data_IF_694917618149
#
_entry.id   IF_694917618149
#
_cell.length_a   1.000
_cell.length_b   1.000
_cell.length_c   1.000
_cell.angle_alpha   90.00
_cell.angle_beta   90.00
_cell.angle_gamma   90.00
#
_symmetry.space_group_name_H-M   'P 1'
#
loop_
_entity.id
_entity.type
_entity.pdbx_description
1 polymer ?
#
# COMPACT_ATOMS: atom_id res chain seq x y z
N UNK A 1 13.78 31.99 -60.69
CA UNK A 1 15.05 31.37 -59.91
C UNK A 1 14.88 31.62 -58.50
N UNK A 2 14.80 32.68 -57.73
CA UNK A 2 14.53 33.33 -56.53
C UNK A 2 14.11 32.73 -55.63
N UNK A 3 12.13 32.52 -56.05
CA UNK A 3 11.30 31.70 -55.26
C UNK A 3 11.41 30.42 -55.24
N UNK A 4 12.54 29.83 -56.33
CA UNK A 4 12.51 28.00 -55.66
C UNK A 4 13.74 27.84 -54.94
N UNK A 5 14.49 28.66 -54.88
CA UNK A 5 15.79 28.66 -53.67
C UNK A 5 14.97 29.24 -52.23
N UNK A 6 14.33 30.29 -52.08
CA UNK A 6 13.82 30.72 -51.24
C UNK A 6 12.63 29.43 -50.22
N UNK A 7 12.40 28.53 -51.59
CA UNK A 7 11.32 27.62 -50.56
C UNK A 7 12.28 26.41 -50.46
N UNK A 8 13.25 26.36 -51.29
CA UNK A 8 14.07 25.10 -50.24
C UNK A 8 14.83 25.60 -49.33
N UNK A 9 15.16 27.27 -49.09
CA UNK A 9 16.19 27.17 -47.37
C UNK A 9 14.85 26.84 -46.73
N UNK A 10 13.53 27.59 -46.65
CA UNK A 10 12.25 27.29 -45.67
C UNK A 10 11.96 25.53 -45.26
N UNK A 11 12.28 24.51 -46.20
CA UNK A 11 11.88 23.48 -46.15
C UNK A 11 13.56 22.98 -45.40
N UNK A 12 14.41 23.52 -45.59
CA UNK A 12 15.61 22.77 -44.76
C UNK A 12 15.68 23.33 -43.51
N UNK A 13 14.72 24.79 -42.98
CA UNK A 13 15.13 25.30 -41.88
C UNK A 13 13.97 24.28 -41.58
N UNK A 14 12.66 24.16 -41.74
CA UNK A 14 11.71 23.25 -41.06
C UNK A 14 12.12 21.80 -40.86
N UNK A 15 13.01 21.32 -41.76
CA UNK A 15 13.34 19.74 -41.16
C UNK A 15 14.34 20.05 -40.33
N UNK A 16 15.28 21.16 -40.23
CA UNK A 16 15.88 21.32 -39.06
C UNK A 16 15.65 21.61 -37.41
N UNK A 17 14.12 22.42 -38.03
CA UNK A 17 13.37 22.44 -36.56
C UNK A 17 12.44 21.36 -36.32
N UNK A 18 12.13 20.84 -36.71
CA UNK A 18 11.89 18.88 -36.62
C UNK A 18 12.61 18.21 -36.09
N UNK A 19 13.74 17.90 -36.48
CA UNK A 19 15.11 16.94 -36.06
C UNK A 19 15.43 17.52 -34.27
N UNK A 20 15.39 18.94 -34.24
CA UNK A 20 15.91 19.71 -33.19
C UNK A 20 14.74 18.77 -32.20
N UNK A 21 13.69 19.34 -32.73
CA UNK A 21 11.40 19.04 -31.98
C UNK A 21 12.20 17.86 -31.31
N UNK A 22 12.53 16.61 -32.23
CA UNK A 22 12.33 15.53 -31.79
C UNK A 22 13.59 14.54 -31.07
N UNK A 23 14.96 15.05 -31.32
CA UNK A 23 15.58 15.47 -30.22
C UNK A 23 15.66 15.69 -28.88
N UNK A 24 14.83 16.95 -28.83
CA UNK A 24 14.14 17.35 -27.51
C UNK A 24 13.31 16.77 -26.38
N UNK A 25 12.52 16.21 -27.29
CA UNK A 25 11.28 14.85 -27.11
C UNK A 25 11.86 13.41 -26.65
N UNK A 26 13.07 13.27 -27.26
CA UNK A 26 13.96 11.98 -27.23
C UNK A 26 14.48 12.34 -25.58
N UNK A 27 15.15 13.75 -25.47
CA UNK A 27 15.58 14.06 -24.51
C UNK A 27 14.48 14.04 -23.29
N UNK A 28 13.16 14.31 -23.26
CA UNK A 28 12.27 14.52 -22.39
C UNK A 28 11.67 13.16 -21.87
N UNK A 29 12.00 12.06 -23.07
CA UNK A 29 11.24 10.93 -22.71
C UNK A 29 12.30 10.21 -22.34
N UNK A 30 13.96 10.31 -22.22
CA UNK A 30 14.87 9.33 -21.52
C UNK A 30 15.20 10.35 -19.90
N UNK A 31 14.52 11.38 -19.68
CA UNK A 31 14.40 11.97 -18.10
C UNK A 31 13.02 11.28 -17.94
N UNK A 32 11.88 11.55 -18.38
CA UNK A 32 10.87 10.58 -17.65
C UNK A 32 11.12 9.58 -16.78
N UNK A 33 11.80 8.10 -18.19
CA UNK A 33 12.23 7.05 -17.87
C UNK A 33 13.49 7.02 -16.72
N UNK A 34 14.09 8.19 -16.73
CA UNK A 34 15.47 7.77 -15.54
C UNK A 34 14.37 8.34 -14.47
N UNK A 35 13.91 9.53 -13.91
CA UNK A 35 12.71 9.30 -12.77
C UNK A 35 11.90 8.58 -12.42
N UNK A 36 11.34 7.66 -13.43
CA UNK A 36 10.61 6.51 -12.90
C UNK A 36 11.23 5.26 -12.61
N UNK A 37 12.77 4.90 -13.15
CA UNK A 37 13.66 4.09 -12.52
C UNK A 37 14.15 4.74 -10.94
N UNK A 38 14.31 6.03 -10.83
CA UNK A 38 14.53 6.56 -9.69
C UNK A 38 13.86 6.30 -8.79
N UNK A 39 12.31 6.36 -8.80
CA UNK A 39 11.52 6.35 -8.26
C UNK A 39 10.83 5.06 -7.84
N UNK A 40 11.34 4.01 -9.00
CA UNK A 40 11.14 2.36 -8.73
C UNK A 40 12.38 1.91 -7.55
N UNK A 41 13.52 3.01 -7.54
CA UNK A 41 14.24 2.12 -6.70
C UNK A 41 13.60 2.51 -5.21
N UNK A 42 14.09 1.32 -4.40
CA UNK A 42 13.32 1.36 -3.06
C UNK A 42 11.84 1.44 -2.76
N UNK A 43 10.98 1.01 -3.88
CA UNK A 43 9.62 0.89 -4.38
C UNK A 43 9.47 -0.22 -2.57
N UNK A 44 8.23 0.35 -2.09
CA UNK A 44 8.09 -0.45 -0.88
C UNK A 44 6.36 -0.67 -0.35
N UNK A 45 6.14 -1.58 0.15
CA UNK A 45 4.77 -1.97 0.44
C UNK A 45 4.78 -1.32 2.10
N UNK A 46 3.42 -0.53 2.80
CA UNK A 46 3.73 -0.16 4.01
C UNK A 46 2.36 -1.00 4.93
N UNK A 47 2.80 -1.37 5.71
CA UNK A 47 1.85 -2.61 6.43
C UNK A 47 1.68 -1.52 8.08
N UNK A 48 0.72 -0.84 8.03
CA UNK A 48 0.43 -0.21 9.67
C UNK A 48 -0.73 -0.78 10.36
N UNK A 49 -0.86 -1.18 11.49
CA UNK A 49 -1.33 -2.19 12.15
C UNK A 49 -1.95 -1.23 14.02
N UNK A 50 -2.93 -1.07 13.75
CA UNK A 50 -3.79 -0.52 15.09
C UNK A 50 -3.33 -1.96 15.96
N UNK A 51 -2.47 -2.52 17.02
CA UNK A 51 -2.67 -3.23 17.67
C UNK A 51 -3.54 -3.43 18.64
N UNK A 52 -4.16 -2.26 19.25
CA UNK A 52 -5.15 -1.80 20.20
C UNK A 52 -6.28 -2.43 19.91
N UNK A 53 -6.43 -2.67 18.50
CA UNK A 53 -8.10 -3.00 17.60
C UNK A 53 -7.95 -4.42 16.49
N UNK A 54 -6.24 -5.08 17.13
CA UNK A 54 -6.35 -6.10 15.87
C UNK A 54 -5.40 -6.78 16.40
N UNK A 55 -5.89 -7.73 17.19
CA UNK A 55 -5.55 -9.13 18.11
C UNK A 55 -4.64 -10.17 17.37
N UNK A 56 -3.28 -10.44 17.39
CA UNK A 56 -2.36 -11.24 17.46
C UNK A 56 -3.24 -12.71 17.65
N UNK A 57 -3.07 -13.90 16.95
CA UNK A 57 -3.82 -15.12 17.46
C UNK A 57 -2.84 -15.42 18.75
N UNK A 58 -3.97 -16.34 19.68
CA UNK A 58 -3.66 -16.39 21.03
C UNK A 58 -2.50 -17.59 21.02
N UNK A 59 -2.61 -18.55 19.75
CA UNK A 59 -1.33 -19.54 20.16
C UNK A 59 -0.33 -19.07 19.63
N UNK A 60 0.05 -17.50 18.79
CA UNK A 60 1.56 -17.21 18.65
C UNK A 60 1.64 -16.23 20.30
N UNK A 61 0.27 -15.29 20.33
CA UNK A 61 0.68 -14.67 21.88
C UNK A 61 1.63 -15.37 22.65
N UNK A 62 0.25 -16.53 23.42
CA UNK A 62 0.96 -17.56 24.11
C UNK A 62 2.68 -17.94 24.58
N UNK A 63 3.23 -18.21 22.75
CA UNK A 63 4.79 -18.82 22.43
C UNK A 63 5.60 -17.81 22.91
N UNK A 64 5.51 -16.31 23.13
CA UNK A 64 6.52 -15.15 23.88
C UNK A 64 7.53 -14.64 22.43
N UNK A 65 8.30 -14.97 22.84
CA UNK A 65 9.33 -14.30 21.69
C UNK A 65 8.99 -15.44 20.35
N UNK A 66 9.27 -16.61 20.41
CA UNK A 66 9.00 -17.26 19.65
C UNK A 66 7.64 -17.40 18.29
N UNK A 67 6.64 -17.08 19.18
CA UNK A 67 5.73 -16.71 18.78
C UNK A 67 5.34 -14.84 18.20
N UNK A 68 6.03 -14.13 18.96
CA UNK A 68 6.33 -12.91 18.03
C UNK A 68 6.94 -12.90 16.99
N UNK A 69 8.26 -13.71 16.68
CA UNK A 69 9.20 -14.16 15.34
C UNK A 69 8.18 -15.00 13.97
N UNK A 70 7.07 -16.15 14.75
CA UNK A 70 6.08 -16.71 13.85
C UNK A 70 4.95 -15.57 13.64
N UNK A 71 4.74 -14.82 14.34
CA UNK A 71 3.65 -13.76 13.77
C UNK A 71 4.17 -12.66 12.99
N UNK A 72 5.47 -11.93 13.04
CA UNK A 72 6.27 -11.31 12.19
C UNK A 72 6.24 -11.96 10.65
N UNK A 73 6.69 -13.32 10.50
CA UNK A 73 7.06 -13.81 9.61
C UNK A 73 5.83 -14.32 8.76
N UNK A 74 4.68 -14.33 9.38
CA UNK A 74 3.56 -15.03 9.06
C UNK A 74 2.46 -14.07 8.30
N UNK A 75 2.55 -12.63 9.09
CA UNK A 75 2.11 -11.39 8.55
C UNK A 75 2.94 -11.02 7.46
N UNK A 76 4.14 -11.09 7.10
CA UNK A 76 4.80 -10.73 5.92
C UNK A 76 4.64 -11.67 4.70
N UNK A 77 4.56 -12.81 5.34
CA UNK A 77 4.16 -13.60 4.27
C UNK A 77 2.92 -13.86 3.91
N UNK A 78 2.19 -13.44 4.28
CA UNK A 78 0.35 -13.25 3.81
C UNK A 78 0.06 -12.10 3.25
N UNK A 79 1.20 -10.73 3.98
CA UNK A 79 1.04 -9.89 2.62
C UNK A 79 1.80 -9.98 1.72
N UNK A 80 2.76 -10.86 1.34
CA UNK A 80 3.15 -10.88 -0.70
C UNK A 80 2.03 -11.84 -0.97
N UNK A 81 1.79 -12.76 0.23
CA UNK A 81 0.49 -14.12 -1.13
C UNK A 81 -0.82 -13.33 -1.59
N UNK A 82 -1.16 -11.93 -0.65
CA UNK A 82 -2.36 -11.35 -0.91
C UNK A 82 -1.82 -10.46 -2.42
N UNK A 83 -0.54 -9.56 -2.38
CA UNK A 83 -0.18 -9.02 -3.55
C UNK A 83 0.35 -9.27 -4.79
N UNK A 84 0.84 -10.30 -4.48
CA UNK A 84 1.66 -11.58 -5.65
C UNK A 84 1.13 -11.56 -7.23
N UNK A 85 -0.46 -11.49 -6.77
CA UNK A 85 -1.45 -11.65 -8.06
C UNK A 85 -1.81 -9.81 -8.53
N UNK A 86 -1.13 -8.82 -8.20
CA UNK A 86 -1.68 -7.66 -8.62
C UNK A 86 -0.65 -7.13 -9.81
N UNK A 87 -1.05 -6.75 -10.20
CA UNK A 87 -0.58 -6.08 -11.92
C UNK A 87 0.31 -5.51 -11.52
N UNK A 88 0.32 -4.07 -10.33
CA UNK A 88 0.99 -3.50 -9.62
C UNK A 88 2.32 -3.90 -8.84
N UNK A 89 2.09 -4.63 -7.86
CA UNK A 89 3.18 -5.31 -6.97
C UNK A 89 4.16 -6.37 -8.38
N UNK A 90 5.49 -5.66 -7.57
CA UNK A 90 6.31 -6.08 -7.90
C UNK A 90 7.36 -7.11 -6.84
N UNK A 91 8.07 -8.48 -7.11
CA UNK A 91 8.27 -9.27 -5.96
C UNK A 91 9.42 -8.65 -5.83
N UNK A 92 10.10 -7.52 -6.02
CA UNK A 92 11.42 -6.88 -5.37
C UNK A 92 11.10 -5.82 -4.43
N UNK A 93 9.93 -5.19 -4.33
CA UNK A 93 9.61 -4.19 -3.18
C UNK A 93 9.47 -5.06 -2.01
N UNK A 94 10.18 -4.09 -1.14
CA UNK A 94 10.48 -4.18 0.63
C UNK A 94 8.64 -3.98 1.27
N UNK A 95 8.52 -4.96 2.00
CA UNK A 95 7.28 -4.64 3.06
C UNK A 95 8.04 -4.37 4.44
N UNK A 96 7.41 -3.24 5.13
CA UNK A 96 7.86 -2.50 5.89
C UNK A 96 6.40 -2.90 6.69
N UNK A 97 6.54 -3.32 8.06
CA UNK A 97 5.05 -3.54 8.65
C UNK A 97 5.67 -2.89 10.15
N UNK A 98 4.72 -2.00 10.69
CA UNK A 98 4.66 -0.96 12.08
C UNK A 98 3.14 -1.34 12.78
N UNK A 99 3.47 -2.38 13.61
CA UNK A 99 2.53 -2.21 14.71
C UNK A 99 2.44 -0.95 16.45
N UNK A 100 1.30 -0.36 15.61
CA UNK A 100 1.35 0.44 17.03
C UNK A 100 0.13 0.39 18.10
N UNK A 101 0.46 0.04 19.21
CA UNK A 101 -0.24 -0.28 20.38
C UNK A 101 0.08 0.60 21.75
N UNK A 102 -0.63 0.55 22.57
CA UNK A 102 -0.37 1.20 24.11
C UNK A 102 -0.31 -0.16 24.77
N UNK A 103 1.07 -0.29 24.90
CA UNK A 103 1.84 -1.62 25.15
C UNK A 103 1.08 -2.18 26.55
N UNK A 104 1.34 -1.49 27.69
CA UNK A 104 0.82 -1.00 28.89
C UNK A 104 -0.93 -1.54 29.00
N UNK A 105 -1.63 -1.28 27.88
CA UNK A 105 -2.91 -1.51 28.02
C UNK A 105 -3.12 -2.76 27.60
N UNK A 106 -2.56 -3.28 25.92
CA UNK A 106 -2.80 -4.36 25.64
C UNK A 106 -1.90 -5.48 25.92
N UNK A 107 -0.98 -5.29 26.93
CA UNK A 107 -0.32 -6.49 27.49
C UNK A 107 -1.10 -6.81 29.21
N UNK A 108 -1.59 -5.94 29.48
CA UNK A 108 -3.09 -5.57 30.76
C UNK A 108 -3.95 -6.84 30.13
N UNK A 109 -4.56 -6.01 29.00
CA UNK A 109 -5.73 -7.11 28.82
C UNK A 109 -5.50 -8.45 28.55
N UNK A 110 -4.48 -8.64 27.58
CA UNK A 110 -3.80 -10.03 27.68
C UNK A 110 -3.68 -11.11 29.25
N UNK A 111 -3.18 -10.11 29.90
CA UNK A 111 -3.00 -11.00 31.18
C UNK A 111 -4.42 -10.91 31.93
N UNK A 112 -5.32 -10.38 31.89
CA UNK A 112 -6.59 -10.27 32.42
C UNK A 112 -7.77 -11.05 31.62
N UNK A 113 -7.48 -11.27 30.15
CA UNK A 113 -8.11 -12.76 29.61
C UNK A 113 -7.20 -14.24 30.37
N UNK A 114 -6.48 -14.10 30.42
CA UNK A 114 -5.87 -15.68 31.09
C UNK A 114 -4.55 -15.85 29.59
N UNK A 115 -4.58 -15.63 28.53
CA UNK A 115 -3.74 -15.38 27.76
C UNK A 115 -2.42 -15.68 28.19
N UNK A 116 -2.07 -14.47 28.90
CA UNK A 116 -0.53 -14.74 29.25
C UNK A 116 -0.41 -14.48 30.78
N UNK A 117 0.40 -15.27 31.50
CA UNK A 117 0.39 -15.32 33.22
C UNK A 117 0.79 -14.31 34.09
N UNK A 118 1.40 -13.26 33.01
CA UNK A 118 1.78 -11.80 33.49
C UNK A 118 1.52 -10.36 32.56
N UNK A 119 1.24 -9.69 32.73
CA UNK A 119 1.37 -8.01 31.64
C UNK A 119 2.79 -8.48 31.08
N UNK A 120 3.99 -8.65 32.14
CA UNK A 120 5.54 -8.61 31.80
C UNK A 120 5.47 -9.72 30.56
N UNK A 121 4.70 -10.69 30.54
CA UNK A 121 5.15 -11.47 29.37
C UNK A 121 5.09 -11.66 28.29
N UNK A 122 4.10 -10.22 27.89
CA UNK A 122 3.85 -10.07 26.46
C UNK A 122 4.90 -9.10 25.74
N UNK A 123 6.25 -8.48 26.31
CA UNK A 123 7.15 -8.51 25.93
C UNK A 123 8.21 -8.85 25.77
N UNK A 124 7.93 -10.33 25.61
CA UNK A 124 8.73 -11.55 24.81
C UNK A 124 8.50 -11.53 23.53
N UNK A 125 6.87 -11.26 23.32
CA UNK A 125 6.00 -11.59 22.39
C UNK A 125 6.68 -10.39 21.47
N UNK A 126 6.84 -8.77 22.19
CA UNK A 126 7.32 -7.65 21.16
C UNK A 126 8.45 -8.10 20.88
N UNK A 127 9.31 -8.39 21.80
CA UNK A 127 11.28 -8.88 21.25
C UNK A 127 11.00 -9.48 20.29
N UNK A 128 10.36 -11.03 20.32
CA UNK A 128 10.05 -11.72 19.27
C UNK A 128 9.97 -11.17 17.61
N UNK A 129 8.97 -9.94 17.85
CA UNK A 129 8.16 -10.01 16.71
C UNK A 129 9.38 -8.74 15.97
N UNK A 130 10.03 -7.87 16.66
CA UNK A 130 11.08 -7.10 16.51
C UNK A 130 12.05 -7.33 15.48
N UNK A 131 12.58 -8.84 16.51
CA UNK A 131 13.72 -9.54 16.02
C UNK A 131 13.69 -10.43 14.57
N UNK A 132 12.17 -10.78 14.26
CA UNK A 132 11.90 -11.30 13.35
C UNK A 132 12.35 -10.86 11.66
N UNK A 133 12.48 -9.95 11.60
CA UNK A 133 13.26 -8.86 10.18
C UNK A 133 13.32 -7.32 10.55
N UNK A 134 14.21 -7.17 9.63
CA UNK A 134 14.83 -5.74 9.97
C UNK A 134 13.92 -4.15 9.77
N UNK A 135 12.89 -4.82 9.44
CA UNK A 135 11.85 -4.02 8.60
C UNK A 135 10.36 -4.42 9.40
N UNK A 136 9.98 -5.12 10.61
CA UNK A 136 9.21 -5.11 11.24
C UNK A 136 9.22 -4.85 12.55
N UNK A 137 8.41 -3.79 12.97
CA UNK A 137 8.30 -3.27 14.45
C UNK A 137 7.08 -3.46 15.09
N UNK A 138 7.05 -3.42 16.43
CA UNK A 138 6.38 -3.62 17.57
C UNK A 138 6.55 -2.32 17.80
N UNK A 139 5.83 -1.14 18.21
CA UNK A 139 6.18 0.09 18.81
C UNK A 139 5.51 0.34 19.80
N UNK A 140 5.92 1.25 21.01
CA UNK A 140 5.11 1.33 21.86
C UNK A 140 4.34 2.56 21.43
N UNK A 141 3.05 2.68 21.44
CA UNK A 141 2.59 3.92 21.59
C UNK A 141 1.98 5.13 22.59
N UNK A 142 2.48 4.75 23.45
CA UNK A 142 2.17 5.29 24.80
C UNK A 142 1.25 4.89 25.61
N UNK A 143 1.05 5.65 27.08
CA UNK A 143 0.05 4.98 27.66
C UNK A 143 -0.93 6.34 27.52
N UNK A 144 -1.82 6.93 26.88
CA UNK A 144 -2.24 7.84 26.82
C UNK A 144 -3.66 7.56 25.53
N UNK A 145 -5.30 7.96 26.48
CA UNK A 145 -5.90 7.63 25.19
C UNK A 145 -5.38 8.43 23.99
N UNK A 146 -5.81 7.22 22.77
CA UNK A 146 -5.88 7.74 21.38
C UNK A 146 -4.08 7.83 20.47
N UNK A 147 -3.38 7.41 21.69
CA UNK A 147 -2.24 7.64 21.34
C UNK A 147 -1.33 7.08 20.31
N UNK A 148 -1.89 5.80 19.73
CA UNK A 148 -1.89 4.75 18.64
C UNK A 148 -2.84 5.21 17.48
N UNK A 149 -3.69 5.95 17.18
CA UNK A 149 -4.68 6.39 16.20
C UNK A 149 -4.09 7.61 15.65
N UNK A 150 -2.99 8.42 16.39
CA UNK A 150 -2.65 9.63 16.21
C UNK A 150 -1.69 9.58 15.75
N UNK A 151 -0.82 8.26 16.07
CA UNK A 151 0.20 8.10 15.16
C UNK A 151 0.07 7.02 13.55
N UNK A 152 -0.68 6.86 13.94
CA UNK A 152 -1.65 5.87 13.01
C UNK A 152 -2.13 6.94 11.43
N UNK A 153 -2.80 7.83 11.90
CA UNK A 153 -2.90 8.36 10.92
C UNK A 153 -2.17 9.23 10.50
N UNK A 154 -1.20 9.84 11.30
CA UNK A 154 -0.28 10.68 10.59
C UNK A 154 0.99 10.01 9.66
N UNK A 155 1.10 8.53 10.22
CA UNK A 155 2.30 7.63 9.53
C UNK A 155 1.79 7.11 8.30
N UNK A 156 -0.44 7.23 8.03
CA UNK A 156 -0.76 6.95 6.50
C UNK A 156 -1.31 8.21 6.06
N UNK A 157 -1.15 9.61 6.38
CA UNK A 157 -1.10 10.84 5.47
C UNK A 157 0.89 10.39 5.03
N UNK A 158 1.84 10.31 6.10
CA UNK A 158 2.86 10.53 5.30
C UNK A 158 3.15 9.84 4.20
N UNK A 159 2.59 8.44 4.24
CA UNK A 159 3.00 6.97 3.30
C UNK A 159 1.92 7.46 2.51
N UNK A 160 0.92 7.92 2.10
CA UNK A 160 0.23 8.05 0.81
C UNK A 160 0.83 8.55 0.19
N UNK A 161 1.50 9.47 0.31
CA UNK A 161 1.78 10.82 -0.22
C UNK A 161 3.39 10.42 -1.15
N UNK A 162 3.93 9.06 0.01
CA UNK A 162 5.42 8.75 -1.02
C UNK A 162 5.39 8.09 -2.10
N UNK A 163 5.69 8.87 -2.86
CA UNK A 163 6.10 8.07 -4.37
C UNK A 163 6.72 6.55 -4.34
N UNK A 164 7.89 6.30 -3.48
CA UNK A 164 7.66 5.12 -3.29
C UNK A 164 7.25 4.05 -2.28
N UNK A 165 6.02 4.58 -1.72
CA UNK A 165 4.67 3.65 -1.10
C UNK A 165 4.63 3.08 -2.10
N UNK A 166 3.96 1.85 -2.74
CA UNK A 166 3.12 1.26 -4.41
C UNK A 166 1.67 1.37 -3.44
N UNK A 167 1.67 0.57 -2.04
CA UNK A 167 0.63 0.12 -1.57
C UNK A 167 0.72 0.24 -0.18
N UNK A 168 -0.31 1.11 0.74
CA UNK A 168 -0.20 1.03 2.09
C UNK A 168 -1.87 0.03 1.91
N UNK A 169 -1.27 -1.15 3.30
CA UNK A 169 -2.22 -1.66 4.05
C UNK A 169 -2.31 -1.07 5.03
N UNK A 170 -3.35 -1.01 6.15
CA UNK A 170 -3.86 -0.88 7.10
C UNK A 170 -4.92 -1.86 8.12
N UNK A 171 -4.72 -1.91 9.23
CA UNK A 171 -5.21 -3.08 9.72
C UNK A 171 -5.50 -2.56 11.38
N UNK A 172 -6.62 -1.53 11.16
CA UNK A 172 -7.33 -1.12 12.03
C UNK A 172 -8.96 -0.68 12.40
N UNK A 173 -9.66 -1.63 10.95
CA UNK A 173 -10.84 -1.13 10.73
C UNK A 173 -11.82 -1.52 11.82
N UNK A 174 -11.95 -2.01 12.91
CA UNK A 174 -12.87 -1.70 14.06
C UNK A 174 -13.60 -0.42 14.57
N UNK A 175 -12.15 0.13 14.42
CA UNK A 175 -12.54 1.55 14.94
C UNK A 175 -12.80 2.61 14.27
N UNK A 176 -13.96 3.11 14.83
CA UNK A 176 -14.83 4.17 14.04
C UNK A 176 -14.12 5.74 13.66
N UNK A 177 -13.00 5.71 14.88
CA UNK A 177 -12.42 6.97 14.29
C UNK A 177 -11.03 7.25 13.13
N UNK A 178 -10.72 5.75 12.36
CA UNK A 178 -10.45 5.76 11.25
C UNK A 178 -11.03 6.31 10.01
N UNK A 179 -12.54 5.38 9.83
CA UNK A 179 -13.50 5.60 8.89
C UNK A 179 -13.74 7.07 8.54
N UNK A 180 -13.94 7.79 9.09
CA UNK A 180 -13.97 9.37 8.83
C UNK A 180 -12.53 9.84 7.98
N UNK A 181 -11.22 9.84 8.73
CA UNK A 181 -9.92 9.75 8.28
C UNK A 181 -10.08 9.39 6.88
N UNK A 182 -9.83 7.98 6.74
CA UNK A 182 -10.18 7.38 5.51
C UNK A 182 -10.53 7.77 4.14
N UNK A 183 -11.82 8.26 4.64
CA UNK A 183 -13.00 8.77 3.46
C UNK A 183 -12.03 10.03 2.68
N UNK A 184 -11.14 10.81 3.23
CA UNK A 184 -10.73 12.09 2.75
C UNK A 184 -9.71 11.25 1.62
N UNK A 185 -9.35 10.25 1.94
CA UNK A 185 -8.69 9.77 0.62
C UNK A 185 -9.10 9.36 -0.67
N UNK A 186 -10.55 9.39 -0.79
CA UNK A 186 -11.29 8.55 -1.12
C UNK A 186 -11.81 9.48 -2.54
N UNK A 187 -11.41 10.72 -2.42
CA UNK A 187 -12.01 11.89 -3.36
C UNK A 187 -10.90 11.76 -4.32
N UNK A 188 -9.72 11.27 -4.32
CA UNK A 188 -8.60 11.11 -5.64
C UNK A 188 -8.44 9.30 -5.68
N UNK A 189 -8.75 8.82 -6.91
CA UNK A 189 -8.79 7.30 -6.92
C UNK A 189 -7.87 6.68 -7.12
N UNK A 190 -6.16 7.67 -7.60
CA UNK A 190 -5.14 6.98 -7.60
C UNK A 190 -4.77 6.91 -5.97
N UNK A 191 -4.75 7.63 -5.27
CA UNK A 191 -4.98 7.83 -3.98
C UNK A 191 -5.90 6.26 -3.18
N UNK A 192 -6.77 6.18 -3.34
CA UNK A 192 -7.38 5.25 -3.16
C UNK A 192 -7.20 3.45 -3.54
N UNK A 193 -6.76 4.02 -4.38
CA UNK A 193 -6.25 2.66 -5.46
C UNK A 193 -4.96 1.81 -4.21
N UNK A 194 -4.52 2.99 -3.95
CA UNK A 194 -3.14 2.67 -2.75
C UNK A 194 -3.57 1.84 -1.61
N UNK A 195 -5.01 2.40 -1.04
CA UNK A 195 -5.07 2.24 0.36
C UNK A 195 -6.07 0.69 0.26
N UNK A 196 -5.23 -0.12 1.30
CA UNK A 196 -6.00 -1.46 1.09
C UNK A 196 -6.31 -1.86 2.78
N UNK A 197 -7.43 -2.42 3.28
CA UNK A 197 -7.97 -2.72 4.86
C UNK A 197 -7.21 -4.17 5.23
N UNK A 198 -7.14 -4.03 5.75
CA UNK A 198 -6.93 -6.02 6.78
C UNK A 198 -7.98 -6.10 7.84
N UNK A 199 -8.36 -6.64 8.03
CA UNK A 199 -9.94 -7.07 8.58
C UNK A 199 -9.36 -8.10 9.78
N UNK A 200 -9.63 -7.55 10.91
CA UNK A 200 -9.52 -8.45 11.63
C UNK A 200 -10.88 -8.66 12.44
N UNK A 201 -11.13 -7.68 13.52
CA UNK A 201 -12.90 -7.87 14.00
C UNK A 201 -14.01 -7.33 12.59
N UNK A 202 -15.05 -7.67 13.15
CA UNK A 202 -15.57 -6.85 12.02
C UNK A 202 -15.50 -5.56 11.81
N UNK A 203 -15.85 -4.60 10.95
CA UNK A 203 -16.17 -3.46 10.63
C UNK A 203 -16.98 -2.72 11.52
N UNK A 204 -16.46 -1.82 11.47
CA UNK A 204 -17.33 -0.90 12.44
C UNK A 204 -18.84 -0.22 11.80
N UNK A 205 -20.02 0.18 12.22
CA UNK A 205 -21.00 1.09 11.28
C UNK A 205 -20.50 1.61 10.04
N UNK A 206 -19.63 2.85 10.23
CA UNK A 206 -19.00 3.88 10.02
C UNK A 206 -18.24 3.38 8.42
N UNK A 207 -17.23 2.07 8.75
CA UNK A 207 -16.56 1.68 7.77
C UNK A 207 -17.74 1.33 6.47
N UNK A 208 -18.72 0.94 6.56
CA UNK A 208 -20.00 0.64 5.65
C UNK A 208 -20.23 1.41 4.81
N UNK A 209 -19.32 2.78 4.88
CA UNK A 209 -20.17 3.75 3.93
C UNK A 209 -18.46 3.88 2.89
N UNK A 210 -17.70 3.13 3.08
CA UNK A 210 -16.18 2.97 2.56
C UNK A 210 -15.39 1.63 1.83
N UNK A 211 -16.48 0.86 2.99
CA UNK A 211 -15.58 -0.61 2.52
C UNK A 211 -15.91 -1.01 0.89
N UNK A 212 -16.65 -0.57 0.34
CA UNK A 212 -17.31 -0.69 -0.77
C UNK A 212 -16.29 -0.36 -2.21
N UNK A 213 -15.32 0.66 -1.70
CA UNK A 213 -14.88 1.43 -2.34
C UNK A 213 -12.89 1.21 -2.27
N UNK A 214 -12.96 0.44 -1.10
CA UNK A 214 -11.48 0.34 -0.46
C UNK A 214 -11.30 -1.35 -0.47
N UNK A 215 -10.48 -1.94 -1.33
CA UNK A 215 -9.89 -3.42 -1.36
C UNK A 215 -9.81 -3.45 -0.13
N UNK A 216 -10.13 -5.02 0.56
CA UNK A 216 -9.82 -5.51 1.69
C UNK A 216 -9.69 -7.04 2.15
N UNK A 217 -8.72 -7.42 2.46
CA UNK A 217 -8.33 -9.04 3.06
C UNK A 217 -8.49 -9.38 4.53
N UNK A 218 -8.43 -10.53 4.82
CA UNK A 218 -7.91 -10.87 6.18
C UNK A 218 -7.05 -11.80 6.58
N UNK A 219 -6.29 -11.66 7.38
CA UNK A 219 -5.10 -12.58 7.41
C UNK A 219 -5.82 -13.70 8.69
N UNK A 220 -6.19 -14.66 8.39
CA UNK A 220 -6.97 -15.33 9.40
C UNK A 220 -5.45 -16.55 10.40
N UNK A 221 -4.64 -16.15 9.67
CA UNK A 221 -3.24 -17.21 10.40
C UNK A 221 -2.33 -16.49 11.21
N UNK A 222 -2.75 -15.17 11.48
CA UNK A 222 -2.07 -14.01 11.89
C UNK A 222 -2.79 -13.60 13.00
N UNK A 223 -4.21 -12.50 13.24
CA UNK A 223 -4.72 -11.80 13.34
C UNK A 223 -6.16 -12.60 13.65
N UNK A 224 -6.70 -12.35 14.75
CA UNK A 224 -8.17 -12.77 15.33
C UNK A 224 -9.65 -11.99 14.79
N UNK A 225 -10.57 -13.09 14.76
CA UNK A 225 -11.49 -12.22 14.00
C UNK A 225 -12.47 -11.16 15.35
N UNK A 226 -11.78 -11.58 16.51
CA UNK A 226 -12.94 -11.67 17.39
C UNK A 226 -12.33 -10.81 18.40
N UNK A 227 -12.48 -10.01 20.01
CA UNK A 227 -12.07 -9.73 20.74
C UNK A 227 -11.70 -10.99 21.58
N UNK A 228 -10.69 -11.24 22.43
CA UNK A 228 -10.24 -12.16 23.06
C UNK A 228 -11.35 -12.88 24.37
N UNK A 229 -12.10 -13.40 24.69
CA UNK A 229 -12.65 -13.52 25.75
C UNK A 229 -12.03 -14.67 26.85
N UNK A 230 -11.95 -14.36 27.97
CA UNK A 230 -11.27 -14.70 29.12
C UNK A 230 -11.20 -16.61 29.02
N UNK A 231 -9.73 -17.07 28.95
CA UNK A 231 -9.76 -17.98 28.78
C UNK A 231 -10.23 -19.08 30.12
N UNK A 232 -11.26 -19.91 30.24
CA UNK A 232 -11.43 -21.10 31.31
C UNK A 232 -9.92 -21.85 31.13
N UNK A 233 -9.62 -21.26 33.26
CA UNK A 233 -8.71 -22.13 33.39
C UNK A 233 -9.07 -23.51 33.68
N UNK A 234 -8.46 -24.90 33.34
CA UNK A 234 -9.01 -25.76 33.27
C UNK A 234 -9.74 -25.93 35.45
N UNK A 235 -10.56 -26.06 35.16
CA UNK A 235 -11.16 -26.26 36.84
C UNK A 235 -10.49 -27.65 37.12
N UNK A 236 -9.71 -28.04 38.05
CA UNK A 236 -9.38 -28.77 39.03
C UNK A 236 -7.70 -29.34 38.63
N UNK A 237 -6.93 -28.33 39.50
CA UNK A 237 -6.15 -29.11 40.46
C UNK A 237 -6.08 -28.39 41.72
N UNK A 238 -7.08 -29.11 42.85
CA UNK A 238 -7.20 -28.32 44.28
C UNK A 238 -5.70 -28.66 44.49
N UNK A 239 -5.00 -27.36 44.96
CA UNK A 239 -3.89 -27.69 45.72
C UNK A 239 -4.12 -27.31 46.93
N UNK A 240 -5.19 -28.79 47.70
CA UNK A 240 -4.95 -29.40 48.64
C UNK A 240 -3.96 -30.30 49.00
N UNK A 241 -2.60 -29.48 49.98
CA UNK A 241 -1.42 -30.56 50.48
C UNK A 241 -0.66 -29.37 50.84
N UNK A 242 -0.95 -28.75 52.24
CA UNK A 242 -0.25 -27.96 53.70
C UNK A 242 1.45 -28.63 53.59
N UNK A 243 2.32 -28.30 53.46
CA UNK A 243 3.58 -28.89 54.05
C UNK A 243 4.06 -27.55 55.04
N UNK A 244 3.93 -27.61 56.25
CA UNK A 244 4.42 -26.60 57.10
C UNK A 244 5.80 -26.94 56.81
N UNK A 245 6.84 -26.07 56.36
CA UNK A 245 8.66 -26.36 56.69
C UNK A 245 8.65 -25.58 57.87
N UNK A 246 8.78 -26.54 58.90
CA UNK A 246 9.47 -25.48 59.87
C UNK A 246 11.00 -25.06 60.10
N UNK A 247 11.29 -23.96 60.00
CA UNK A 247 12.60 -23.67 59.93
C UNK A 247 13.47 -24.12 61.35
N UNK A 248 14.56 -25.01 61.35
CA UNK A 248 15.32 -24.82 62.84
C UNK A 248 15.32 -23.82 63.29
N UNK A 249 15.34 -23.27 64.28
CA UNK A 249 16.28 -22.36 64.82
C UNK A 249 17.56 -22.82 66.33
N UNK A 250 18.79 -22.98 65.46
CA UNK A 250 19.85 -22.72 66.17
C UNK A 250 20.50 -21.84 66.18
N UNK A 251 20.63 -21.06 67.68
CA UNK A 251 21.11 -20.42 67.55
C UNK A 251 23.08 -21.30 67.99
N UNK A 252 24.08 -20.15 67.51
CA UNK A 252 25.36 -20.17 67.80
C UNK A 252 26.10 -18.84 67.74
N UNK A 253 25.89 -17.93 68.93
CA UNK A 253 27.26 -17.06 68.99
C UNK A 253 28.57 -17.20 68.56
N UNK A 254 29.55 -16.57 68.00
CA UNK A 254 30.85 -16.25 68.66
C UNK A 254 31.35 -15.25 68.18
N UNK A 255 32.02 -14.52 69.67
CA UNK A 255 32.60 -13.25 69.58
C UNK A 255 33.64 -12.92 68.74
N UNK A 256 33.93 -11.47 68.90
CA UNK A 256 35.56 -11.19 68.27
C UNK A 256 36.61 -11.68 69.07
N UNK A 257 37.82 -11.87 68.80
CA UNK A 257 39.24 -11.72 68.48
C UNK A 257 39.71 -11.07 67.73
N UNK A 258 40.43 -9.83 67.96
CA UNK A 258 41.13 -8.46 66.99
C UNK A 258 42.87 -8.52 67.33
N UNK A 259 43.66 -8.78 65.72
CA UNK A 259 44.87 -8.31 65.49
C UNK A 259 45.09 -8.70 64.28
N UNK A 260 45.24 -7.78 63.57
CA UNK A 260 46.14 -6.37 63.23
C UNK A 260 47.03 -7.15 62.09
N UNK A 261 46.70 -6.22 61.08
CA UNK A 261 47.56 -5.20 60.61
C UNK A 261 47.19 -4.47 59.22
N UNK A 262 47.81 -3.42 58.84
CA UNK A 262 48.10 -3.08 57.14
C UNK A 262 47.42 -3.10 56.23
N UNK A 263 46.73 -2.11 55.40
CA UNK A 263 47.40 -1.62 54.64
C UNK A 263 46.80 -0.90 53.34
N UNK A 264 46.27 0.56 53.14
CA UNK A 264 46.13 0.92 51.92
C UNK A 264 45.34 0.69 50.97
N UNK A 265 44.90 1.28 49.94
CA UNK A 265 44.02 2.57 49.88
C UNK A 265 42.71 2.81 48.94
N UNK A 266 41.75 3.38 49.37
CA UNK A 266 40.73 4.20 48.30
C UNK A 266 39.75 4.14 47.38
N UNK A 267 38.36 4.10 48.62
CA UNK A 267 37.22 4.85 48.02
C UNK A 267 37.44 6.39 47.74
N UNK A 268 36.36 6.83 47.32
CA UNK A 268 35.37 6.83 47.39
C UNK A 268 34.38 7.33 46.21
N UNK A 269 33.06 6.96 45.45
CA UNK A 269 31.50 7.64 45.98
C UNK A 269 31.14 7.94 44.93
N UNK A 270 29.71 7.48 44.31
CA UNK A 270 28.49 8.47 43.53
C UNK A 270 28.59 9.98 44.12
N UNK A 271 27.85 10.70 43.29
CA UNK A 271 26.68 11.82 43.64
C UNK A 271 26.20 12.08 42.22
N UNK A 272 25.15 11.92 42.48
CA UNK A 272 24.14 12.70 41.45
C UNK A 272 23.90 14.36 41.15
N UNK A 273 23.40 14.41 40.04
CA UNK A 273 22.91 15.74 39.46
C UNK A 273 23.61 17.21 39.23
N UNK A 274 23.71 17.56 37.75
CA UNK A 274 23.82 19.22 37.55
C UNK A 274 22.37 19.38 36.11
N UNK A 275 21.43 19.89 36.25
CA UNK A 275 20.88 20.94 35.21
C UNK A 275 21.53 21.94 34.86
N UNK A 276 22.17 22.28 33.20
CA UNK A 276 22.66 23.63 32.96
C UNK A 276 23.34 23.31 31.69
N UNK A 277 22.47 24.58 30.99
CA UNK A 277 22.64 24.69 29.21
C UNK A 277 24.43 25.29 28.55
N UNK A 278 24.32 24.48 27.35
CA UNK A 278 25.48 25.53 26.35
C UNK A 278 25.25 24.30 25.21
N UNK A 279 24.32 25.19 24.10
CA UNK A 279 25.02 26.01 22.85
C UNK A 279 26.64 25.24 22.86
N UNK A 280 26.71 25.06 21.30
CA UNK A 280 28.37 25.12 21.03
C UNK A 280 28.45 23.94 20.13
N UNK A 281 27.90 23.98 18.90
CA UNK A 281 28.70 23.63 17.77
C UNK A 281 29.89 22.94 17.51
N UNK A 282 30.09 21.93 16.68
CA UNK A 282 31.07 21.64 15.60
C UNK A 282 30.30 20.43 14.61
N UNK A 283 29.68 20.15 13.75
CA UNK A 283 30.98 20.38 12.32
C UNK A 283 31.09 19.08 11.57
N UNK A 284 30.12 18.21 11.39
CA UNK A 284 30.08 17.26 10.78
C UNK A 284 29.10 16.98 9.21
N UNK A 285 28.80 17.98 9.07
CA UNK A 285 27.30 18.10 8.14
C UNK A 285 27.79 19.09 7.15
N UNK A 286 28.72 19.40 6.45
CA UNK A 286 28.77 20.46 5.70
C UNK A 286 30.53 20.51 4.65
N UNK A 287 30.98 19.11 4.77
CA UNK A 287 31.81 18.64 4.06
C UNK A 287 31.44 17.80 2.46
N UNK A 288 30.26 16.96 2.11
CA UNK A 288 29.57 16.36 0.74
C UNK A 288 28.90 17.12 0.06
N UNK A 289 28.50 18.52 0.14
CA UNK A 289 27.75 19.47 -0.50
C UNK A 289 28.94 20.45 -1.85
N UNK A 290 30.04 20.20 -1.30
CA UNK A 290 30.76 21.27 -1.96
C UNK A 290 31.37 20.53 -3.00
N UNK A 291 31.62 19.43 -3.10
CA UNK A 291 32.31 18.21 -4.14
C UNK A 291 31.44 17.95 -5.37
N UNK A 292 30.24 18.12 -5.33
CA UNK A 292 29.25 17.57 -6.34
C UNK A 292 29.14 18.94 -7.35
N UNK A 293 30.12 20.29 -7.32
CA UNK A 293 29.55 21.29 -8.03
C UNK A 293 30.67 21.71 -9.00
N UNK A 294 31.96 21.06 -9.07
CA UNK A 294 33.06 21.13 -9.35
C UNK A 294 33.83 20.40 -10.28
N UNK A 295 33.10 19.82 -11.18
CA UNK A 295 33.55 18.77 -12.75
C UNK A 295 32.73 18.96 -13.47
N UNK A 296 32.90 20.46 -13.95
CA UNK A 296 32.57 20.29 -15.80
C UNK A 296 32.87 21.62 -16.05
N UNK A 297 34.30 21.41 -16.76
CA UNK A 297 34.58 22.03 -17.70
C UNK A 297 36.12 21.43 -18.23
N UNK A 298 36.36 21.26 -19.67
CA UNK A 298 37.31 21.24 -20.09
C UNK A 298 38.26 20.08 -20.46
N UNK A 299 38.22 19.23 -21.51
CA UNK A 299 39.62 18.91 -21.82
C UNK A 299 38.85 18.55 -23.47
N UNK A 300 39.55 19.11 -24.66
CA UNK A 300 39.37 18.53 -26.24
C UNK A 300 40.51 17.48 -26.70
N UNK A 301 40.44 16.89 -27.57
CA UNK A 301 41.42 16.65 -28.59
C UNK A 301 41.71 14.71 -28.50
N UNK A 302 41.35 14.27 -29.11
CA UNK A 302 42.10 13.78 -30.38
C UNK A 302 42.76 12.32 -29.77
N UNK A 303 42.38 11.31 -31.02
CA UNK A 303 43.11 9.88 -31.59
C UNK A 303 43.64 8.77 -30.34
N UNK A 304 43.57 7.73 -30.49
CA UNK A 304 44.26 6.26 -31.74
C UNK A 304 43.66 5.49 -31.00
N UNK A 305 43.85 4.59 -32.11
CA UNK A 305 43.99 2.36 -31.78
C UNK A 305 43.01 1.70 -31.38
N UNK A 306 41.95 1.66 -31.87
CA UNK A 306 42.10 0.13 -32.19
C UNK A 306 42.53 -1.31 -31.30
N UNK A 307 41.12 -1.96 -30.89
CA UNK A 307 41.57 -3.60 -30.81
C UNK A 307 40.42 -4.44 -30.62
N UNK A 308 40.72 -5.83 -31.84
CA UNK A 308 39.92 -6.25 -32.25
C UNK A 308 39.00 -7.66 -31.59
N UNK A 309 37.91 -7.70 -32.19
CA UNK A 309 37.21 -9.01 -32.70
C UNK A 309 37.22 -10.07 -31.10
N UNK A 310 35.56 -10.50 -30.97
CA UNK A 310 35.35 -12.06 -31.11
C UNK A 310 33.86 -11.66 -30.34
N UNK A 311 32.71 -12.30 -30.72
CA UNK A 311 32.68 -13.53 -31.76
C UNK A 311 30.64 -13.91 -32.18
N UNK A 312 30.80 -14.30 -33.33
CA UNK A 312 28.84 -14.55 -33.89
C UNK A 312 28.78 -15.84 -32.98
N UNK A 313 27.36 -15.49 -32.52
CA UNK A 313 26.27 -16.40 -32.37
C UNK A 313 25.00 -16.67 -33.15
N UNK A 314 24.81 -16.94 -34.38
CA UNK A 314 23.64 -16.76 -35.33
C UNK A 314 22.76 -17.54 -33.96
N UNK A 315 21.63 -17.18 -34.46
CA UNK A 315 20.30 -18.13 -33.87
C UNK A 315 19.47 -17.84 -35.23
N UNK A 316 18.71 -19.03 -35.44
CA UNK A 316 17.50 -19.19 -36.47
C UNK A 316 16.62 -18.41 -37.07
N UNK A 317 16.76 -18.14 -38.17
CA UNK A 317 15.35 -17.64 -39.13
C UNK A 317 14.07 -19.03 -39.20
N UNK A 318 12.59 -17.90 -38.85
CA UNK A 318 11.89 -18.52 -39.35
C UNK A 318 10.24 -17.00 -39.62
N UNK A 319 9.45 -17.45 -40.44
CA UNK A 319 9.92 -16.99 -41.87
C UNK A 319 8.59 -15.56 -41.91
N UNK A 320 9.36 -15.10 -43.11
CA UNK A 320 8.60 -13.63 -43.94
C UNK A 320 7.16 -13.86 -43.96
N UNK A 321 6.26 -13.22 -43.17
CA UNK A 321 4.85 -12.75 -43.56
C UNK A 321 5.08 -11.42 -44.44
N UNK A 322 4.44 -11.10 -45.18
CA UNK A 322 4.12 -10.34 -46.23
C UNK A 322 3.49 -8.86 -45.23
N UNK A 323 3.71 -7.64 -45.45
CA UNK A 323 2.98 -6.73 -45.04
C UNK A 323 2.16 -6.42 -45.68
N UNK A 324 0.49 -7.03 -44.43
CA UNK A 324 -0.56 -7.05 -44.83
C UNK A 324 -0.52 -4.91 -45.08
N UNK A 325 -1.04 -4.51 -46.52
CA UNK A 325 -1.57 -3.35 -46.70
C UNK A 325 -2.06 -2.88 -45.41
N UNK A 326 -1.53 -1.60 -45.01
CA UNK A 326 -2.03 -0.59 -44.21
C UNK A 326 -3.68 -0.43 -44.65
N UNK A 327 -4.37 -0.32 -44.32
CA UNK A 327 -5.75 0.12 -44.80
C UNK A 327 -5.85 1.75 -44.55
N UNK A 328 -5.77 2.66 -44.87
CA UNK A 328 -6.22 4.12 -44.32
C UNK A 328 -7.47 3.92 -44.20
N UNK A 329 -7.23 4.13 -42.60
CA UNK A 329 -8.30 4.46 -41.94
C UNK A 329 -8.54 6.12 -41.46
N UNK A 330 -9.64 6.26 -41.55
CA UNK A 330 -10.50 7.70 -41.64
C UNK A 330 -10.51 7.71 -39.93
N UNK A 331 -10.37 8.76 -39.05
CA UNK A 331 -10.85 9.33 -37.79
C UNK A 331 -12.58 8.43 -37.73
N UNK A 332 -13.25 8.70 -38.64
CA UNK A 332 -14.94 8.62 -38.53
C UNK A 332 -15.01 6.76 -38.63
N UNK A 333 -13.83 6.15 -38.86
CA UNK A 333 -14.13 4.72 -39.04
C UNK A 333 -13.74 4.07 -37.44
N UNK A 334 -12.60 4.75 -37.05
CA UNK A 334 -11.95 4.76 -35.91
C UNK A 334 -13.71 5.25 -34.53
N UNK A 335 -14.39 5.69 -34.97
CA UNK A 335 -15.67 6.16 -34.46
C UNK A 335 -16.65 5.53 -34.50
N UNK A 336 -16.79 4.89 -35.41
CA UNK A 336 -17.87 3.97 -35.90
C UNK A 336 -17.50 2.48 -35.36
N UNK A 337 -16.00 2.21 -35.34
CA UNK A 337 -15.45 1.22 -34.46
C UNK A 337 -15.57 0.95 -32.86
N UNK A 338 -15.70 2.26 -32.62
CA UNK A 338 -15.96 2.70 -30.90
C UNK A 338 -17.28 2.30 -31.05
N UNK A 339 -18.54 2.89 -31.53
CA UNK A 339 -20.27 2.75 -30.95
C UNK A 339 -20.05 1.22 -31.18
N UNK A 340 -19.87 0.44 -32.02
CA UNK A 340 -20.42 -0.63 -32.62
C UNK A 340 -19.51 -1.50 -31.46
N UNK A 341 -18.28 -1.68 -31.51
CA UNK A 341 -17.97 -2.19 -29.96
C UNK A 341 -18.29 -1.89 -28.59
N UNK A 342 -18.78 -0.68 -28.17
CA UNK A 342 -19.86 -0.57 -27.04
C UNK A 342 -20.96 -1.34 -27.12
N UNK A 343 -22.14 -1.52 -28.18
CA UNK A 343 -23.20 -2.09 -28.56
C UNK A 343 -22.94 -3.79 -28.40
N UNK A 344 -21.81 -3.94 -29.29
CA UNK A 344 -21.98 -5.58 -29.34
C UNK A 344 -21.25 -6.22 -27.96
N UNK A 345 -20.63 -5.30 -26.99
CA UNK A 345 -20.35 -6.07 -25.38
C UNK A 345 -21.59 -5.42 -25.03
N UNK A 346 -22.15 -4.64 -24.81
CA UNK A 346 -22.91 -4.21 -24.05
C UNK A 346 -24.07 -5.27 -24.30
N UNK A 347 -24.55 -6.16 -25.39
CA UNK A 347 -25.44 -6.87 -25.64
C UNK A 347 -25.02 -7.83 -25.31
N UNK A 348 -24.22 -8.43 -24.88
CA UNK A 348 -23.45 -9.72 -24.34
C UNK A 348 -23.64 -9.65 -23.02
N UNK A 349 -23.24 -8.41 -22.43
CA UNK A 349 -23.31 -8.17 -20.72
C UNK A 349 -23.54 -6.64 -20.65
N UNK A 350 -24.98 -6.30 -20.40
CA UNK A 350 -25.72 -5.49 -20.03
C UNK A 350 -25.13 -4.70 -18.95
N UNK A 351 -24.55 -5.45 -17.84
CA UNK A 351 -24.43 -4.70 -16.31
C UNK A 351 -22.56 -4.26 -16.34
N UNK A 352 -21.87 -4.56 -17.51
CA UNK A 352 -20.14 -4.79 -17.50
C UNK A 352 -19.48 -4.33 -19.05
N UNK A 353 -18.81 -3.25 -18.71
CA UNK A 353 -18.40 -2.48 -20.05
C UNK A 353 -17.16 -1.84 -19.41
N UNK A 354 -15.70 -2.26 -19.70
CA UNK A 354 -14.47 -1.25 -19.72
C UNK A 354 -14.10 -0.58 -20.56
N UNK A 355 -13.79 0.89 -20.78
CA UNK A 355 -13.41 1.37 -21.54
C UNK A 355 -11.26 1.31 -22.43
N UNK A 356 -10.86 0.17 -21.23
CA UNK A 356 -9.52 -0.10 -21.95
C UNK A 356 -10.21 -1.28 -22.95
N UNK A 357 -10.93 -2.18 -22.97
CA UNK A 357 -11.64 -3.47 -23.59
C UNK A 357 -11.72 -2.67 -24.33
N UNK A 358 -12.94 -1.95 -24.50
CA UNK A 358 -13.26 -1.31 -25.99
C UNK A 358 -12.19 -1.04 -26.72
N UNK A 359 -11.62 0.07 -26.30
CA UNK A 359 -10.16 0.62 -27.01
C UNK A 359 -9.42 -0.60 -27.88
N UNK A 360 -8.76 -1.49 -26.77
CA UNK A 360 -8.02 -2.68 -27.21
C UNK A 360 -8.74 -3.27 -28.08
N UNK A 361 -9.94 -3.37 -28.39
CA UNK A 361 -10.65 -4.42 -29.22
C UNK A 361 -10.94 -3.37 -30.17
N UNK A 362 -10.61 -2.01 -30.92
CA UNK A 362 -10.47 -0.99 -31.43
C UNK A 362 -9.05 -1.38 -32.36
N UNK A 363 -8.15 -1.03 -31.22
CA UNK A 363 -6.62 -1.41 -31.63
C UNK A 363 -6.65 -2.57 -32.84
N UNK A 364 -7.35 -3.53 -32.07
CA UNK A 364 -6.84 -5.04 -32.68
C UNK A 364 -7.68 -4.58 -34.25
N UNK A 365 -8.99 -4.47 -34.29
CA UNK A 365 -9.68 -4.04 -35.53
C UNK A 365 -8.54 -3.25 -36.38
N UNK A 366 -7.94 -2.46 -36.45
CA UNK A 366 -7.17 -1.56 -37.04
C UNK A 366 -5.91 -1.46 -37.19
N UNK A 367 -5.43 -2.47 -36.14
CA UNK A 367 -3.60 -2.65 -36.05
C UNK A 367 -3.35 -1.73 -35.44
N UNK A 368 -3.58 -0.73 -34.56
CA UNK A 368 -3.34 0.70 -33.70
C UNK A 368 -2.64 0.13 -32.53
N UNK A 369 -1.03 1.07 -32.52
CA UNK A 369 -0.18 0.84 -31.65
C UNK A 369 -1.10 0.62 -29.97
N UNK A 370 -0.34 0.77 -29.36
CA UNK A 370 -0.53 0.39 -27.90
C UNK A 370 -0.92 2.07 -27.43
N UNK A 371 -0.40 2.29 -27.42
CA UNK A 371 -0.39 3.83 -27.60
C UNK A 371 -1.07 5.03 -28.08
N UNK A 372 -1.91 4.49 -29.53
CA UNK A 372 -2.76 4.89 -29.47
C UNK A 372 -3.32 6.24 -29.27
N UNK A 373 -4.27 5.75 -27.96
CA UNK A 373 -5.36 6.62 -26.99
C UNK A 373 -4.72 7.31 -26.67
N UNK A 374 -3.58 7.61 -26.57
CA UNK A 374 -2.56 8.71 -25.67
C UNK A 374 -2.36 9.81 -26.54
N UNK A 375 -2.47 9.44 -27.73
CA UNK A 375 -1.84 10.80 -28.81
C UNK A 375 -3.01 11.95 -28.80
N UNK A 376 -2.43 12.80 -29.65
CA UNK A 376 -3.09 14.43 -29.76
C UNK A 376 -4.75 14.27 -29.92
N UNK A 377 -5.49 14.01 -28.95
CA UNK A 377 -7.22 14.86 -29.09
C UNK A 377 -7.60 13.44 -29.11
N UNK A 378 -7.35 12.09 -29.18
CA UNK A 378 -8.02 11.13 -28.63
C UNK A 378 -8.41 10.35 -27.60
N UNK A 379 -7.27 11.02 -26.85
CA UNK A 379 -7.57 10.05 -25.22
C UNK A 379 -9.36 10.73 -24.58
N UNK A 380 -9.61 12.05 -24.77
CA UNK A 380 -11.02 12.56 -24.33
C UNK A 380 -11.70 12.52 -25.26
N UNK A 381 -11.63 12.41 -26.79
CA UNK A 381 -12.69 12.07 -27.71
C UNK A 381 -13.27 10.72 -27.44
N UNK A 382 -12.23 9.67 -27.15
CA UNK A 382 -12.63 8.40 -27.40
C UNK A 382 -13.49 8.16 -26.02
N UNK A 383 -13.11 8.40 -24.66
CA UNK A 383 -14.06 8.62 -23.80
C UNK A 383 -15.68 9.19 -23.59
N UNK A 384 -15.52 10.37 -24.82
CA UNK A 384 -17.03 10.91 -24.87
C UNK A 384 -17.72 10.56 -25.94
N UNK A 385 -17.12 10.00 -26.98
CA UNK A 385 -17.91 8.65 -28.39
C UNK A 385 -18.29 7.68 -27.09
N UNK A 386 -17.43 6.54 -26.28
CA UNK A 386 -17.75 5.85 -25.84
C UNK A 386 -19.14 6.13 -24.80
N UNK A 387 -18.98 7.09 -23.94
CA UNK A 387 -19.90 7.63 -23.18
C UNK A 387 -21.13 8.18 -23.46
N UNK A 388 -21.36 8.67 -25.05
CA UNK A 388 -22.54 8.47 -25.74
C UNK A 388 -22.93 7.44 -26.16
N UNK A 389 -22.24 6.67 -26.84
CA UNK A 389 -22.69 5.11 -27.18
C UNK A 389 -23.44 4.54 -26.04
N UNK A 390 -22.71 4.47 -24.85
CA UNK A 390 -23.59 3.67 -23.64
C UNK A 390 -25.11 4.51 -23.40
N UNK A 391 -24.70 5.91 -23.44
CA UNK A 391 -26.22 6.87 -23.34
C UNK A 391 -27.37 6.22 -23.92
N UNK A 392 -27.02 6.49 -25.07
CA UNK A 392 -27.69 6.10 -26.25
C UNK A 392 -28.07 4.41 -26.51
N UNK A 393 -27.22 3.61 -25.96
CA UNK A 393 -27.88 2.35 -25.57
C UNK A 393 -28.88 1.95 -24.29
N UNK A 394 -28.84 2.87 -23.68
CA UNK A 394 -29.38 2.19 -22.38
C UNK A 394 -30.88 2.95 -22.57
N UNK A 395 -30.97 4.50 -23.74
CA UNK A 395 -32.23 5.12 -23.69
C UNK A 395 -33.24 3.90 -24.56
N UNK A 396 -32.08 3.48 -26.14
CA UNK A 396 -32.99 2.59 -26.80
C UNK A 396 -33.52 1.10 -26.24
N UNK A 397 -32.39 0.69 -24.91
CA UNK A 397 -33.07 -0.75 -24.41
C UNK A 397 -33.57 -0.69 -23.07
N UNK A 398 -34.06 0.06 -22.50
CA UNK A 398 -34.71 -0.02 -21.04
C UNK A 398 -33.46 -0.61 -19.78
N UNK A 399 -32.30 -0.89 -20.91
CA UNK A 399 -31.28 -1.75 -19.61
C UNK A 399 -30.41 -0.72 -18.43
N UNK A 400 -30.28 -1.37 -17.27
CA UNK A 400 -29.41 -0.39 -16.22
C UNK A 400 -27.97 0.00 -17.20
N UNK A 401 -27.68 1.16 -16.62
CA UNK A 401 -26.55 1.45 -16.77
C UNK A 401 -25.34 0.70 -16.75
N UNK A 402 -23.75 0.18 -17.19
CA UNK A 402 -23.40 -0.84 -16.58
C UNK A 402 -22.99 -0.42 -15.69
N UNK A 403 -22.07 -1.23 -14.63
CA UNK A 403 -21.98 -1.01 -12.90
C UNK A 403 -20.72 -0.34 -13.00
N UNK A 404 -19.42 -1.00 -13.64
CA UNK A 404 -18.04 -0.87 -13.67
C UNK A 404 -16.94 0.05 -14.12
N UNK A 405 -18.23 0.91 -15.66
CA UNK A 405 -16.82 2.21 -16.41
C UNK A 405 -17.19 3.17 -14.98
N UNK A 406 -15.77 4.45 -15.68
CA UNK A 406 -15.45 5.37 -14.63
C UNK A 406 -16.21 6.33 -15.09
N UNK A 407 -17.75 6.26 -14.94
CA UNK A 407 -18.58 7.46 -15.32
C UNK A 407 -19.06 8.72 -14.05
N UNK A 408 -18.77 8.34 -12.81
CA UNK A 408 -19.68 9.01 -11.85
C UNK A 408 -18.43 10.31 -11.49
N UNK A 409 -18.34 11.26 -12.14
CA UNK A 409 -17.96 12.54 -11.54
C UNK A 409 -18.29 13.58 -12.72
N UNK A 410 -19.49 14.30 -12.81
CA UNK A 410 -19.90 15.26 -13.35
C UNK A 410 -21.22 15.70 -13.34
N UNK A 411 -21.68 16.52 -12.36
CA UNK A 411 -22.80 17.23 -12.55
C UNK A 411 -24.61 16.83 -12.54
N UNK A 412 -25.19 16.68 -11.45
CA UNK A 412 -26.83 16.99 -11.13
C UNK A 412 -26.47 18.41 -11.17
N UNK A 413 -27.45 19.35 -12.01
CA UNK A 413 -28.07 20.71 -11.34
C UNK A 413 -28.46 20.36 -10.14
N UNK A 414 -28.65 21.39 -9.18
CA UNK A 414 -29.44 20.89 -8.40
C UNK A 414 -30.51 21.77 -8.03
N UNK A 415 -31.41 20.61 -8.12
CA UNK A 415 -33.23 21.31 -8.04
C UNK A 415 -33.99 20.04 -8.82
N UNK A 416 -33.81 18.64 -8.67
CA UNK A 416 -34.75 17.73 -9.19
C UNK A 416 -35.20 16.80 -7.76
N UNK A 417 -36.57 16.28 -7.26
CA UNK A 417 -36.89 15.89 -6.06
C UNK A 417 -36.71 13.92 -7.32
N UNK A 418 -36.94 13.43 -5.97
CA UNK A 418 -36.16 11.95 -6.64
C UNK A 418 -38.24 11.24 -6.81
N UNK A 419 -38.26 10.38 -7.57
CA UNK A 419 -39.44 9.62 -7.78
C UNK A 419 -39.67 8.69 -6.57
N UNK A 420 -41.25 8.70 -6.18
CA UNK A 420 -41.03 7.77 -4.91
C UNK A 420 -41.14 6.60 -5.66
N UNK A 421 -40.31 5.75 -4.40
CA UNK A 421 -40.10 4.44 -4.04
C UNK A 421 -41.42 3.60 -4.10
N UNK A 422 -42.10 2.79 -4.99
CA UNK A 422 -43.39 1.93 -4.28
C UNK A 422 -43.25 1.11 -3.91
N UNK A 423 -44.16 0.69 -2.77
CA UNK A 423 -43.88 -0.46 -1.80
C UNK A 423 -44.41 -1.87 -2.15
N UNK A 424 -44.00 -3.30 -1.49
CA UNK A 424 -44.72 -3.92 -0.97
C UNK A 424 -45.21 -4.46 -1.83
N UNK A 425 -45.17 -5.95 -2.31
CA UNK A 425 -46.40 -7.29 -2.92
C UNK A 425 -46.75 -7.37 -1.14
N UNK A 426 -48.16 -7.64 -1.38
CA UNK A 426 -48.81 -8.33 -0.22
C UNK A 426 -48.89 -9.68 -0.15
N UNK A 427 -48.69 -9.89 0.53
CA UNK A 427 -48.76 -11.96 0.91
C UNK A 427 -50.27 -11.83 1.05
N UNK A 428 -51.17 -12.97 0.52
CA UNK A 428 -52.37 -13.37 0.32
C UNK A 428 -52.67 -14.04 1.47
N UNK A 429 -53.66 -13.50 2.34
CA UNK A 429 -54.45 -14.07 3.42
C UNK A 429 -55.22 -15.37 2.33
N UNK A 430 -55.51 -16.42 3.25
CA UNK A 430 -56.53 -17.60 2.51
C UNK A 430 -57.30 -17.71 3.77
N UNK A 431 -58.40 -17.67 3.64
CA UNK A 431 -59.50 -17.89 4.66
C UNK A 431 -60.88 -19.10 4.13
N UNK A 432 -61.65 -20.03 4.34
CA UNK A 432 -61.54 -20.00 6.20
C UNK A 432 -61.87 -21.67 6.06
N UNK A 433 -62.41 -22.15 7.24
CA UNK A 433 -63.69 -23.42 7.27
C UNK A 433 -63.49 -23.22 9.08
N UNK A 434 -65.26 -23.64 9.44
CA UNK A 434 -66.01 -23.27 10.63
C UNK A 434 -65.45 -24.48 11.69
N UNK A 435 -65.81 -24.85 13.09
CA UNK A 435 -66.01 -25.25 14.19
C UNK A 435 -65.87 -24.94 15.42
#
# INVERSE_FOLDING_TARGET
>A
MDSLNSLVQQHLECKKADEARNTFIGRLIQKIDNMQKAMDRNAFIMVLIDGDNMYFLTELVKKGAVGGDEAAKLLRQAVFEYLRHDNNFKHDYKIVIRVYANLKGLSKFYSDMNILPSATSFNQFVLGFNKAHPLCDFMDAGNHEEAADTKLKEHINLYIHNVHCKTLLFGGSSDNTYASFLSSFLIDMDIASRIRLIKGRPFSAEFSSIQDKLQWTEFAAVFRNATPSKERTPDGIRRDTQVWVQQPQTQRSWQRTSSGDRSMASRPKMIADVYGNNVGSNAIATTLLENLYRAERGVDEADTHSWNSSASLKSPSSPTALPRRRADYSADDIVTALIKCVNDMLQKTPKSLDFGDVRRRVESIFGLPSNFWAGDGWTRRSKNIIKRAVESWVERTGNPRPGYATWEFASKPPGQPSPPTNQKTPSSKGRPSPG
#
